data_IF_664091556147
#
_entry.id   IF_664091556147
#
_cell.length_a   1.000
_cell.length_b   1.000
_cell.length_c   1.000
_cell.angle_alpha   90.00
_cell.angle_beta   90.00
_cell.angle_gamma   90.00
#
_symmetry.space_group_name_H-M   'P 1'
#
loop_
_entity.id
_entity.type
_entity.pdbx_description
1 polymer ?
#
# COMPACT_ATOMS: atom_id res chain seq x y z
N UNK A 1 15.36 -8.21 4.01
CA UNK A 1 13.66 -7.50 3.95
C UNK A 1 12.62 -9.32 4.11
N UNK A 2 11.83 -9.02 4.12
CA UNK A 2 11.06 -9.76 4.47
C UNK A 2 9.47 -9.83 3.59
N UNK A 3 9.27 -10.78 2.93
CA UNK A 3 7.96 -10.80 2.11
C UNK A 3 6.78 -11.43 2.79
N UNK A 4 6.10 -11.09 2.93
CA UNK A 4 5.02 -11.84 4.39
C UNK A 4 3.40 -12.02 2.75
N UNK A 5 4.10 -13.07 2.37
CA UNK A 5 2.87 -14.01 1.67
C UNK A 5 2.12 -15.08 2.69
N UNK A 6 1.87 -14.80 3.28
CA UNK A 6 0.98 -15.51 5.11
C UNK A 6 0.06 -14.96 5.00
N UNK A 7 -1.74 -15.76 5.60
CA UNK A 7 -2.64 -15.48 5.62
C UNK A 7 -3.07 -14.70 6.31
N UNK A 8 -3.89 -13.16 6.47
CA UNK A 8 -4.15 -11.98 7.02
C UNK A 8 -4.19 -12.28 8.61
N UNK A 9 -4.55 -13.18 9.42
CA UNK A 9 -4.70 -13.82 10.52
C UNK A 9 -3.25 -13.62 11.30
N UNK A 10 -2.47 -14.37 10.80
CA UNK A 10 -0.96 -14.69 11.17
C UNK A 10 0.46 -13.48 10.91
N UNK A 11 -0.54 -12.36 10.41
CA UNK A 11 0.33 -11.19 10.09
C UNK A 11 1.35 -10.06 11.63
N UNK A 12 0.02 -10.27 12.51
CA UNK A 12 0.41 -9.75 13.59
C UNK A 12 1.80 -10.71 14.46
N UNK A 13 1.11 -11.89 14.48
CA UNK A 13 2.16 -12.69 15.35
C UNK A 13 3.43 -12.74 14.43
N UNK A 14 3.49 -13.00 13.45
CA UNK A 14 4.68 -13.25 12.40
C UNK A 14 5.79 -11.88 12.24
N UNK A 15 4.83 -10.77 12.07
CA UNK A 15 5.34 -9.41 12.60
C UNK A 15 6.26 -8.83 14.12
N UNK A 16 5.22 -9.47 15.22
CA UNK A 16 5.71 -9.60 16.04
C UNK A 16 7.25 -10.14 16.46
N UNK A 17 7.21 -11.39 15.75
CA UNK A 17 8.28 -12.80 16.27
C UNK A 17 9.41 -12.14 15.16
N UNK A 18 9.78 -11.81 13.78
CA UNK A 18 10.16 -10.88 13.16
C UNK A 18 11.04 -10.02 14.12
N UNK A 19 10.19 -8.64 14.70
CA UNK A 19 10.94 -7.86 15.27
C UNK A 19 11.60 -8.46 16.53
N UNK A 20 11.49 -9.01 17.37
CA UNK A 20 12.30 -9.82 18.50
C UNK A 20 13.52 -10.73 17.88
N UNK A 21 13.13 -11.56 16.77
CA UNK A 21 14.42 -12.68 16.72
C UNK A 21 15.03 -12.42 15.23
N UNK A 22 14.71 -11.70 14.36
CA UNK A 22 14.82 -11.54 12.91
C UNK A 22 15.54 -9.88 12.45
N UNK A 23 15.26 -9.58 13.55
CA UNK A 23 15.75 -7.57 13.24
C UNK A 23 17.08 -7.66 12.79
N UNK A 24 17.44 -7.15 11.61
CA UNK A 24 18.76 -6.36 11.23
C UNK A 24 19.69 -6.09 12.35
N UNK A 25 20.86 -6.01 12.84
CA UNK A 25 21.53 -5.64 13.30
C UNK A 25 21.88 -4.05 12.56
N UNK A 26 22.57 -2.94 13.62
CA UNK A 26 22.87 -1.79 13.08
C UNK A 26 24.30 -1.81 12.25
N UNK A 27 24.20 -1.19 11.09
CA UNK A 27 23.63 -0.62 9.93
C UNK A 27 22.77 -1.10 9.29
N UNK A 28 22.49 -2.39 9.67
CA UNK A 28 21.53 -3.06 8.49
C UNK A 28 19.80 -2.34 8.48
N UNK A 29 19.00 -3.39 7.19
CA UNK A 29 18.00 -2.84 7.70
C UNK A 29 16.65 -4.34 7.78
N UNK A 30 15.73 -3.54 8.93
CA UNK A 30 14.75 -4.40 8.55
C UNK A 30 13.82 -4.15 8.36
N UNK A 31 12.64 -4.70 6.69
CA UNK A 31 11.57 -4.07 5.91
C UNK A 31 10.64 -4.83 5.64
N UNK A 32 9.46 -5.38 6.15
CA UNK A 32 8.36 -5.63 6.14
C UNK A 32 7.23 -5.54 4.42
N UNK A 33 7.39 -6.49 3.40
CA UNK A 33 6.29 -6.10 2.81
C UNK A 33 5.10 -6.91 2.63
N UNK A 34 4.05 -6.77 2.63
CA UNK A 34 2.80 -7.14 3.18
C UNK A 34 1.68 -6.92 2.03
N UNK A 35 0.87 -8.19 1.76
CA UNK A 35 -0.26 -7.91 0.73
C UNK A 35 -1.60 -7.87 1.49
N UNK A 36 -2.35 -7.60 0.40
CA UNK A 36 -3.76 -7.79 0.77
C UNK A 36 -4.32 -8.71 1.49
N UNK A 37 -5.43 -8.73 2.17
CA UNK A 37 -6.06 -7.78 2.65
C UNK A 37 -5.57 -7.35 3.93
N UNK A 38 -5.66 -5.82 4.15
CA UNK A 38 -4.64 -5.00 5.43
C UNK A 38 -6.00 -4.96 6.08
N UNK A 39 -6.99 -5.53 6.33
CA UNK A 39 -8.23 -5.51 6.88
C UNK A 39 -9.44 -6.38 6.09
N UNK A 40 -10.48 -5.91 6.71
CA UNK A 40 -12.14 -5.90 6.53
C UNK A 40 -12.72 -4.75 6.88
N UNK A 41 -12.31 -3.72 7.61
CA UNK A 41 -13.13 -3.12 7.81
C UNK A 41 -12.52 -1.83 8.71
N UNK A 42 -12.68 -0.52 8.68
CA UNK A 42 -12.18 0.50 9.77
C UNK A 42 -11.22 0.03 11.01
N UNK A 43 -12.04 -0.93 11.46
CA UNK A 43 -12.24 -1.31 13.10
C UNK A 43 -10.36 -2.06 12.86
N UNK A 44 -10.45 -3.41 11.87
CA UNK A 44 -9.74 -4.40 11.72
C UNK A 44 -8.84 -4.36 11.10
N UNK A 45 -8.87 -3.11 10.41
CA UNK A 45 -7.61 -2.76 9.58
C UNK A 45 -6.66 -1.52 10.90
N UNK A 46 -7.45 -0.78 12.06
CA UNK A 46 -6.85 -0.16 13.23
C UNK A 46 -6.08 -1.23 13.66
N UNK A 47 -6.47 -2.12 13.81
CA UNK A 47 -5.98 -3.14 15.22
C UNK A 47 -4.76 -4.08 14.17
N UNK A 48 -4.90 -3.89 13.13
CA UNK A 48 -3.66 -4.42 12.61
C UNK A 48 -2.62 -3.43 12.32
N UNK A 49 -2.73 -2.01 11.96
CA UNK A 49 -2.36 -1.73 12.29
C UNK A 49 -1.62 -1.00 13.26
N UNK A 50 -1.98 -1.03 14.65
CA UNK A 50 -1.78 -0.65 15.74
C UNK A 50 -0.70 -1.94 16.33
N UNK A 51 -0.88 -3.18 15.78
CA UNK A 51 -0.06 -4.39 16.07
C UNK A 51 1.49 -4.14 15.53
N UNK A 52 0.96 -3.83 13.94
CA UNK A 52 2.44 -3.59 13.43
C UNK A 52 3.23 -2.56 13.75
N UNK A 53 2.55 -1.13 14.12
CA UNK A 53 3.10 0.45 14.59
C UNK A 53 3.92 0.02 15.73
N UNK A 54 3.22 -0.96 16.62
CA UNK A 54 4.30 -1.17 18.07
C UNK A 54 5.78 -1.40 17.75
N UNK A 55 5.70 -2.24 16.45
CA UNK A 55 7.02 -3.40 15.83
C UNK A 55 7.85 -2.73 15.16
N UNK A 56 7.40 -2.17 14.47
CA UNK A 56 7.94 -0.95 13.34
C UNK A 56 7.68 0.27 13.02
N UNK A 57 8.51 1.18 12.63
CA UNK A 57 8.30 2.31 11.53
C UNK A 57 8.22 2.13 10.67
N UNK A 58 6.36 3.24 10.87
CA UNK A 58 5.98 3.04 9.29
C UNK A 58 6.45 3.47 8.00
N UNK A 59 7.96 3.86 7.80
CA UNK A 59 9.38 3.96 6.63
C UNK A 59 9.52 2.26 6.31
N UNK A 60 9.29 1.19 7.37
CA UNK A 60 9.58 0.15 7.28
C UNK A 60 8.65 -1.02 6.87
N UNK A 61 8.00 -0.60 6.56
CA UNK A 61 6.08 -1.01 6.58
C UNK A 61 5.67 -0.72 4.94
N UNK A 62 6.03 -1.84 4.10
CA UNK A 62 5.17 -1.91 3.04
C UNK A 62 4.41 -2.34 2.29
N UNK A 63 2.95 -2.03 2.42
CA UNK A 63 1.53 -2.59 2.08
C UNK A 63 1.52 -1.96 0.32
N UNK A 64 1.20 -3.63 -0.11
CA UNK A 64 1.35 -3.73 -1.87
C UNK A 64 0.14 -3.94 -1.83
N UNK A 65 -0.17 -2.48 -2.93
CA UNK A 65 -1.28 -2.40 -4.04
C UNK A 65 -0.48 -2.82 -5.56
N UNK A 66 -0.87 -3.97 -5.80
CA UNK A 66 -0.14 -3.95 -7.60
C UNK A 66 -0.67 -3.16 -8.08
N UNK A 67 -2.12 -2.41 -8.18
CA UNK A 67 -2.13 -1.67 -9.35
C UNK A 67 -0.91 -0.14 -9.51
N UNK A 68 -0.75 0.17 -7.89
CA UNK A 68 0.26 0.81 -7.75
C UNK A 68 1.36 1.50 -9.10
N UNK A 69 2.11 0.22 -8.94
CA UNK A 69 2.98 -0.47 -9.74
C UNK A 69 2.63 -0.90 -11.25
N UNK A 70 1.67 0.15 -11.74
CA UNK A 70 1.23 0.01 -13.21
C UNK A 70 1.90 1.22 -13.91
N UNK A 71 2.46 1.45 -15.10
CA UNK A 71 2.68 2.08 -15.79
C UNK A 71 1.91 3.31 -15.60
N UNK A 72 0.58 3.27 -16.26
CA UNK A 72 -0.20 4.48 -16.15
C UNK A 72 -1.04 5.09 -15.22
N UNK A 73 -0.41 4.54 -14.13
CA UNK A 73 -0.79 5.02 -12.24
C UNK A 73 0.20 5.81 -12.07
N UNK A 74 1.45 5.19 -12.39
CA UNK A 74 2.78 6.18 -11.97
C UNK A 74 2.55 7.68 -13.25
N UNK A 75 2.29 7.69 -14.34
CA UNK A 75 2.28 8.60 -15.07
C UNK A 75 1.12 9.77 -14.43
N UNK A 76 0.18 9.46 -13.75
CA UNK A 76 -0.69 10.07 -13.71
C UNK A 76 -0.37 11.24 -12.89
N UNK A 77 0.92 11.29 -11.91
CA UNK A 77 1.44 12.18 -11.18
C UNK A 77 2.25 13.25 -12.12
N UNK A 78 2.98 12.90 -13.21
CA UNK A 78 3.82 13.48 -14.67
C UNK A 78 2.85 14.19 -15.22
N UNK A 79 1.39 13.54 -15.73
CA UNK A 79 0.56 14.28 -16.55
C UNK A 79 -0.28 15.43 -15.70
N UNK A 80 -0.38 15.24 -14.40
CA UNK A 80 -1.02 16.19 -14.14
C UNK A 80 0.17 17.26 -13.34
N UNK A 81 1.15 16.81 -13.00
CA UNK A 81 2.09 17.89 -12.68
C UNK A 81 3.37 18.84 -13.04
N UNK A 82 3.80 17.82 -14.39
CA UNK A 82 4.73 18.07 -15.12
C UNK A 82 4.33 18.96 -16.41
N UNK A 83 3.29 19.02 -16.64
CA UNK A 83 2.45 19.68 -17.92
C UNK A 83 1.65 21.21 -17.57
N UNK A 84 2.15 21.96 -18.45
CA UNK A 84 1.60 23.36 -18.16
C UNK A 84 0.32 23.45 -18.53
N UNK A 85 -0.60 22.97 -19.57
CA UNK A 85 -1.30 22.76 -20.29
C UNK A 85 -2.39 21.90 -19.38
N UNK A 86 -1.63 21.05 -18.07
CA UNK A 86 -3.44 19.85 -17.39
C UNK A 86 -3.46 20.55 -16.28
N UNK A 87 -1.98 21.17 -15.66
CA UNK A 87 -1.97 21.74 -14.78
C UNK A 87 -2.73 22.67 -13.83
N UNK A 88 -3.15 23.74 -14.55
CA UNK A 88 -3.80 24.76 -14.20
C UNK A 88 -5.36 24.59 -14.35
N UNK A 89 -5.92 23.72 -15.24
CA UNK A 89 -7.19 22.93 -15.75
C UNK A 89 -7.62 21.88 -14.52
N UNK A 90 -6.66 21.51 -13.62
CA UNK A 90 -6.82 20.32 -12.38
C UNK A 90 -7.71 20.90 -11.47
N UNK A 91 -8.55 21.49 -11.70
CA UNK A 91 -9.61 21.75 -10.98
C UNK A 91 -11.24 21.63 -10.46
N UNK A 92 -11.54 22.14 -10.03
CA UNK A 92 -13.44 22.13 -10.08
C UNK A 92 -13.87 23.41 -10.75
N UNK A 93 -13.44 24.06 -11.44
CA UNK A 93 -13.83 25.08 -12.24
C UNK A 93 -13.40 24.83 -13.94
N UNK A 94 -12.89 23.37 -14.23
CA UNK A 94 -12.91 22.81 -15.37
C UNK A 94 -12.48 21.75 -15.49
N UNK A 95 -12.93 20.59 -14.50
CA UNK A 95 -13.19 19.44 -14.58
C UNK A 95 -14.68 19.54 -13.54
N UNK A 96 -15.62 18.93 -14.83
CA UNK A 96 -17.22 18.56 -14.43
C UNK A 96 -17.34 17.00 -13.44
N UNK A 97 -16.47 15.98 -13.98
CA UNK A 97 -16.48 14.92 -13.37
C UNK A 97 -15.38 13.83 -13.17
N UNK A 98 -14.46 13.21 -12.71
CA UNK A 98 -13.71 12.03 -12.97
C UNK A 98 -14.37 10.94 -12.29
N UNK A 99 -13.91 9.82 -13.52
CA UNK A 99 -14.52 8.31 -13.99
C UNK A 99 -13.63 7.35 -13.21
N UNK A 100 -13.82 6.46 -12.56
CA UNK A 100 -12.76 5.61 -12.11
C UNK A 100 -13.65 4.23 -12.43
N UNK A 101 -13.07 3.46 -13.53
CA UNK A 101 -13.57 1.85 -14.51
C UNK A 101 -12.44 1.10 -13.84
N UNK A 102 -13.29 -0.11 -13.32
CA UNK A 102 -12.77 -1.01 -13.17
C UNK A 102 -13.60 -2.64 -13.82
N UNK A 103 -13.05 -2.88 -14.97
CA UNK A 103 -13.98 -4.24 -15.78
C UNK A 103 -12.73 -5.35 -15.81
N UNK A 104 -14.10 -6.29 -15.16
CA UNK A 104 -12.88 -7.69 -15.66
C UNK A 104 -14.03 -8.51 -16.59
N UNK A 105 -13.71 -8.92 -17.31
CA UNK A 105 -14.13 -10.30 -18.33
C UNK A 105 -14.08 -11.76 -17.89
N UNK A 106 -13.61 -12.18 -16.75
CA UNK A 106 -13.71 -12.39 -16.22
C UNK A 106 -14.17 -13.43 -15.15
N UNK A 107 -15.22 -14.18 -15.14
CA UNK A 107 -16.39 -14.51 -14.24
C UNK A 107 -15.72 -14.76 -12.94
N UNK A 108 -16.57 -14.96 -11.59
CA UNK A 108 -16.63 -15.72 -10.59
C UNK A 108 -16.06 -17.20 -11.14
N UNK A 109 -14.51 -17.51 -10.52
CA UNK A 109 -14.10 -18.52 -11.93
C UNK A 109 -15.28 -20.21 -11.14
#
# INVERSE_FOLDING_TARGET
LYFLSVPPPVFGAVTAMINEHARAMEPGFTRLMIEKPFGRDSESFDELNEKTASCFHESCLFRLDHYLGKEVILNISTLRWANQLFEPTWNREHIESVQIVFKEDIGLG
#
